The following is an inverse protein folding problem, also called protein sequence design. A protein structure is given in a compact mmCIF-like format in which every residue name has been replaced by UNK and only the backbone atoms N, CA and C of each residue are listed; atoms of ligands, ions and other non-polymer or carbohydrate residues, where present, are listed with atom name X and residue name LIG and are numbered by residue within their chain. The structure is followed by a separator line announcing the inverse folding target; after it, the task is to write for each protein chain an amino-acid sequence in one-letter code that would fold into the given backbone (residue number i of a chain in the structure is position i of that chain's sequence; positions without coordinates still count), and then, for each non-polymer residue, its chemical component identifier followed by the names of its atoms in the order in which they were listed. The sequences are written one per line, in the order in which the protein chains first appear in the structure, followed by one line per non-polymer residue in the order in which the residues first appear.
data_IF_907048616180
#
_entry.id   IF_907048616180
#
_cell.length_a   1.000
_cell.length_b   1.000
_cell.length_c   1.000
_cell.angle_alpha   90.00
_cell.angle_beta   90.00
_cell.angle_gamma   90.00
#
_symmetry.space_group_name_H-M   'P 1'
#
loop_
_entity.id
_entity.type
_entity.pdbx_description
1 polymer ?
#
# COMPACT_ATOMS: atom_id res chain seq x y z
N UNK A 1 -0.61 46.15 -17.80
CA UNK A 1 0.50 45.03 -17.53
C UNK A 1 1.31 44.96 -18.68
N UNK A 2 2.53 44.56 -18.50
CA UNK A 2 3.72 44.48 -19.21
C UNK A 2 3.20 43.19 -19.91
N UNK A 3 4.00 42.50 -21.30
CA UNK A 3 4.14 41.32 -21.56
C UNK A 3 4.84 40.57 -20.96
N UNK A 4 5.39 41.13 -20.23
CA UNK A 4 6.42 39.49 -19.09
C UNK A 4 5.60 39.38 -17.81
N UNK A 5 4.57 40.24 -17.26
CA UNK A 5 3.78 40.28 -16.25
C UNK A 5 2.85 39.31 -16.60
N UNK A 6 2.16 38.91 -17.70
CA UNK A 6 0.71 38.26 -19.06
C UNK A 6 2.05 37.12 -18.75
N UNK A 7 3.30 37.07 -19.44
CA UNK A 7 3.85 35.25 -19.28
C UNK A 7 3.91 35.01 -18.13
N UNK A 8 4.53 35.51 -17.35
CA UNK A 8 4.65 35.18 -15.49
C UNK A 8 3.64 34.86 -15.23
N UNK A 9 2.40 35.19 -15.20
CA UNK A 9 0.91 35.09 -14.74
C UNK A 9 0.34 33.75 -15.19
N UNK A 10 0.81 33.55 -16.51
CA UNK A 10 0.39 31.84 -17.31
C UNK A 10 1.14 31.06 -17.27
N UNK A 11 2.45 31.32 -16.86
CA UNK A 11 3.21 30.00 -16.41
C UNK A 11 2.71 29.97 -15.56
N UNK A 12 2.98 30.71 -13.92
CA UNK A 12 2.50 30.45 -12.85
C UNK A 12 0.82 29.63 -12.84
N UNK A 13 -0.26 29.91 -13.56
CA UNK A 13 -1.68 29.65 -13.95
C UNK A 13 -1.05 27.82 -14.32
N UNK A 14 -0.40 27.70 -15.14
CA UNK A 14 -0.43 26.75 -15.71
C UNK A 14 0.47 25.71 -14.85
N UNK A 15 1.24 26.01 -14.18
CA UNK A 15 2.15 25.52 -13.34
C UNK A 15 1.20 24.93 -11.83
N UNK A 16 0.31 25.82 -11.43
CA UNK A 16 -0.49 25.73 -10.79
C UNK A 16 -2.07 23.99 -10.87
N UNK A 17 -2.29 24.49 -11.99
CA UNK A 17 -3.35 23.64 -13.02
C UNK A 17 -2.79 22.41 -13.46
N UNK A 18 -1.97 22.71 -13.64
CA UNK A 18 -0.98 21.29 -13.70
C UNK A 18 -0.70 20.86 -12.31
N UNK A 19 -0.48 20.86 -11.52
CA UNK A 19 0.24 20.39 -10.11
C UNK A 19 -1.65 20.05 -9.69
N UNK A 20 -2.54 21.08 -9.10
CA UNK A 20 -3.75 20.25 -9.02
C UNK A 20 -4.38 19.99 -9.24
N UNK A 21 -4.70 19.39 -11.13
CA UNK A 21 -4.68 18.42 -12.43
C UNK A 21 -3.87 17.02 -11.87
N UNK A 22 -3.08 17.16 -11.57
CA UNK A 22 -1.76 16.21 -10.99
C UNK A 22 -1.82 15.14 -9.86
N UNK A 23 -2.79 16.37 -8.58
CA UNK A 23 -3.23 15.85 -7.18
C UNK A 23 -3.86 15.35 -7.27
N UNK A 24 -5.04 15.79 -8.10
CA UNK A 24 -6.50 15.08 -8.12
C UNK A 24 -6.47 13.66 -8.60
N UNK A 25 -5.78 13.43 -9.29
CA UNK A 25 -5.58 12.11 -10.08
C UNK A 25 -4.80 11.25 -9.37
N UNK A 26 -4.08 11.52 -8.10
CA UNK A 26 -3.24 10.43 -7.31
C UNK A 26 -3.86 10.69 -5.60
N UNK A 27 -4.65 11.46 -5.78
CA UNK A 27 -5.27 11.75 -4.10
C UNK A 27 -5.75 10.43 -3.63
N UNK A 28 -5.93 10.38 -2.00
CA UNK A 28 -6.27 9.14 -1.65
C UNK A 28 -7.94 9.63 -2.13
N UNK A 29 -8.37 8.32 -2.12
CA UNK A 29 -9.78 7.94 -2.14
C UNK A 29 -10.19 7.74 -1.10
N UNK A 30 -9.83 7.91 -0.25
CA UNK A 30 -10.52 7.34 1.40
C UNK A 30 -9.13 7.24 2.60
N UNK A 31 -9.65 7.45 3.77
CA UNK A 31 -9.27 6.77 4.51
C UNK A 31 -8.98 5.78 5.36
N UNK A 32 -8.56 5.05 5.90
CA UNK A 32 -8.47 3.63 6.43
C UNK A 32 -7.94 3.37 8.05
N UNK A 33 -8.68 3.13 8.58
CA UNK A 33 -8.61 3.38 9.95
C UNK A 33 -7.08 2.52 10.20
N UNK A 34 -6.01 3.12 10.95
CA UNK A 34 -4.49 2.65 11.66
C UNK A 34 -4.86 1.10 12.29
N UNK A 35 -4.93 -0.38 12.22
CA UNK A 35 -4.64 -0.74 12.94
C UNK A 35 -4.53 -0.89 14.21
N UNK A 36 -4.84 -1.34 15.56
CA UNK A 36 -4.36 -1.66 17.13
C UNK A 36 -3.50 -2.30 17.32
N UNK A 37 -2.79 -2.59 18.25
CA UNK A 37 -2.32 -3.75 18.63
C UNK A 37 -3.09 -4.78 19.31
N UNK A 38 -4.33 -4.70 19.01
CA UNK A 38 -5.26 -5.63 19.57
C UNK A 38 -6.16 -6.55 18.19
N UNK A 39 -5.56 -5.33 17.09
CA UNK A 39 -5.88 -6.41 15.83
C UNK A 39 -5.01 -7.77 15.44
N UNK A 40 -5.85 -8.31 14.69
CA UNK A 40 -5.48 -9.58 14.21
C UNK A 40 -5.01 -9.26 12.85
N UNK A 41 -3.89 -10.60 12.82
CA UNK A 41 -2.95 -10.19 11.38
C UNK A 41 -4.14 -9.88 10.16
N UNK A 42 -5.16 -10.97 10.43
CA UNK A 42 -6.21 -10.90 9.15
C UNK A 42 -6.46 -9.34 8.78
N UNK A 43 -7.30 -8.88 10.37
CA UNK A 43 -7.47 -7.11 10.08
C UNK A 43 -6.46 -6.36 9.58
N UNK A 44 -5.36 -6.84 9.78
CA UNK A 44 -4.10 -5.98 9.28
C UNK A 44 -4.16 -6.38 7.74
N UNK A 45 -4.44 -7.46 7.47
CA UNK A 45 -3.96 -7.33 6.02
C UNK A 45 -5.53 -7.07 4.85
N UNK A 46 -6.55 -6.79 5.64
CA UNK A 46 -7.71 -6.42 4.98
C UNK A 46 -7.66 -4.74 5.20
N UNK A 47 -7.15 -4.39 6.17
CA UNK A 47 -6.31 -3.11 6.23
C UNK A 47 -5.42 -2.24 4.94
N UNK A 48 -4.24 -3.22 5.12
CA UNK A 48 -3.48 -3.08 4.15
C UNK A 48 -4.07 -3.02 2.62
N UNK A 49 -5.18 -3.90 2.60
CA UNK A 49 -5.54 -4.10 0.94
C UNK A 49 -6.64 -2.74 0.50
N UNK A 50 -7.16 -2.52 1.48
CA UNK A 50 -8.09 -1.32 1.68
C UNK A 50 -7.14 0.23 1.53
N UNK A 51 -6.54 0.42 2.14
CA UNK A 51 -5.42 1.69 2.48
C UNK A 51 -4.49 1.77 0.79
N UNK A 52 -4.48 0.13 0.30
CA UNK A 52 -3.76 0.24 -0.92
C UNK A 52 -4.73 0.64 -2.29
N UNK A 53 -5.80 0.13 -2.35
CA UNK A 53 -6.92 0.44 -3.21
C UNK A 53 -7.51 1.67 -2.80
N UNK A 54 -7.62 2.61 -2.03
CA UNK A 54 -7.75 3.93 -1.15
C UNK A 54 -6.79 4.70 -1.64
N UNK A 55 -5.35 4.16 -1.74
CA UNK A 55 -4.14 5.25 -1.83
C UNK A 55 -4.11 5.49 -0.89
N UNK A 56 -4.86 5.24 0.35
CA UNK A 56 -4.19 5.82 1.90
C UNK A 56 -2.58 5.70 2.36
N UNK A 57 -1.65 6.82 1.27
CA UNK A 57 -0.12 6.26 1.39
C UNK A 57 0.35 6.33 3.10
N UNK A 58 -0.18 7.10 3.85
CA UNK A 58 -0.25 8.00 5.02
C UNK A 58 -0.45 6.43 6.16
N UNK A 59 -1.69 5.82 5.74
CA UNK A 59 -2.26 4.36 6.65
C UNK A 59 -0.88 2.72 6.17
N UNK A 60 -0.87 3.10 4.86
CA UNK A 60 0.31 2.11 4.32
C UNK A 60 1.44 1.97 5.20
N UNK A 61 2.02 3.44 5.26
CA UNK A 61 3.43 3.71 6.06
C UNK A 61 3.09 3.04 7.55
N UNK A 62 2.27 3.28 8.02
CA UNK A 62 1.45 3.41 9.54
C UNK A 62 1.84 1.23 9.42
N UNK A 63 1.61 0.63 8.89
CA UNK A 63 0.98 -0.21 8.77
C UNK A 63 2.36 -1.34 8.41
N UNK A 64 3.24 -0.49 7.61
CA UNK A 64 4.65 -0.92 6.89
C UNK A 64 5.95 -1.33 7.94
N UNK A 65 6.63 -2.47 8.20
CA UNK A 65 8.00 -1.59 8.79
C UNK A 65 8.75 -0.43 7.88
N UNK A 66 9.36 -0.10 9.01
CA UNK A 66 9.95 1.42 8.26
C UNK A 66 11.19 0.70 7.45
N UNK A 67 12.41 0.01 7.33
CA UNK A 67 13.07 -0.77 6.71
C UNK A 67 12.08 -1.22 5.15
N UNK A 68 11.11 -1.05 4.95
CA UNK A 68 10.25 -1.69 3.71
C UNK A 68 9.79 -0.66 3.43
N UNK A 69 9.09 0.65 4.15
CA UNK A 69 8.27 1.38 3.68
C UNK A 69 8.72 2.23 2.30
N UNK A 70 10.11 2.32 2.08
CA UNK A 70 10.60 2.47 0.72
C UNK A 70 10.35 1.48 -0.74
N UNK A 71 10.02 0.18 -0.08
CA UNK A 71 10.07 -0.51 -1.01
C UNK A 71 8.41 -1.25 -1.36
N UNK A 72 7.54 -1.07 -0.33
CA UNK A 72 6.16 -1.37 -0.46
C UNK A 72 5.02 -0.42 -0.15
N UNK A 73 5.53 0.82 -0.27
CA UNK A 73 4.35 2.12 0.09
C UNK A 73 5.23 2.32 -1.51
N UNK A 74 3.61 3.07 -2.11
CA UNK A 74 4.15 3.40 -3.69
C UNK A 74 4.44 5.15 -3.36
N UNK A 75 5.15 5.56 -4.14
CA UNK A 75 5.10 7.70 -4.27
C UNK A 75 3.93 7.80 -4.70
N UNK A 76 3.68 8.99 -4.88
CA UNK A 76 2.67 9.19 -5.68
C UNK A 76 3.06 9.73 -6.94
N UNK A 77 3.85 9.58 -7.41
CA UNK A 77 4.99 9.52 -8.94
C UNK A 77 4.51 8.15 -9.16
N UNK A 78 4.58 7.32 -8.61
CA UNK A 78 4.45 5.78 -8.90
C UNK A 78 2.97 5.63 -9.82
N UNK A 79 2.07 6.03 -8.86
CA UNK A 79 0.67 6.31 -9.22
C UNK A 79 0.26 7.19 -10.17
N UNK A 80 1.15 8.23 -10.86
CA UNK A 80 0.80 8.74 -11.99
C UNK A 80 0.99 7.81 -13.35
N UNK A 81 2.03 7.05 -12.69
CA UNK A 81 2.83 6.03 -14.27
C UNK A 81 1.65 4.63 -14.36
N UNK A 82 0.22 5.54 -13.87
CA UNK A 82 -0.29 3.94 -14.25
C UNK A 82 -0.37 2.60 -12.98
N UNK A 83 0.81 2.43 -12.68
CA UNK A 83 0.89 1.35 -11.71
C UNK A 83 -0.11 0.94 -10.61
N UNK A 84 -1.04 1.67 -10.75
CA UNK A 84 -2.38 1.74 -9.54
C UNK A 84 -2.95 0.37 -9.81
N UNK A 85 -2.06 -0.23 -9.15
CA UNK A 85 -3.16 -2.08 -8.52
C UNK A 85 -4.22 -1.77 -7.86
N UNK A 86 -5.79 -1.96 -8.92
CA UNK A 86 -6.52 -2.34 -7.47
C UNK A 86 -6.73 -3.87 -8.09
N UNK A 87 -7.34 -4.28 -6.57
CA UNK A 87 -7.50 -5.50 -6.20
C UNK A 87 -8.71 -5.74 -5.67
N UNK A 88 -9.69 -6.47 -5.90
CA UNK A 88 -10.75 -7.31 -5.27
C UNK A 88 -10.28 -8.32 -4.71
N UNK A 89 -10.40 -8.19 -3.03
CA UNK A 89 -10.20 -9.25 -2.14
C UNK A 89 -11.41 -10.26 -2.74
N UNK A 90 -10.87 -11.42 -3.05
CA UNK A 90 -11.67 -12.88 -2.65
C UNK A 90 -11.80 -13.74 -1.02
N UNK A 91 -10.75 -13.66 -0.82
CA UNK A 91 -10.78 -14.20 0.29
C UNK A 91 -9.08 -13.74 1.28
N UNK A 92 -9.32 -13.50 2.70
CA UNK A 92 -8.07 -13.57 3.34
C UNK A 92 -8.12 -15.04 4.43
N UNK A 93 -7.28 -16.15 3.99
CA UNK A 93 -6.87 -16.81 5.12
C UNK A 93 -6.45 -16.86 6.56
N UNK A 94 -6.74 -17.70 7.09
CA UNK A 94 -6.27 -17.72 8.47
C UNK A 94 -4.94 -17.54 8.97
N UNK A 95 -3.97 -16.49 9.42
CA UNK A 95 -3.04 -16.36 10.09
C UNK A 95 -2.24 -17.53 10.57
N UNK A 96 -1.12 -18.26 9.95
CA UNK A 96 0.22 -18.88 10.70
C UNK A 96 1.25 -18.63 11.09
N UNK A 97 1.61 -19.32 11.56
CA UNK A 97 3.25 -19.04 12.21
C UNK A 97 4.09 -18.86 10.87
N UNK A 98 4.91 -18.16 10.93
CA UNK A 98 5.84 -18.19 9.64
C UNK A 98 7.33 -17.80 10.25
N UNK A 99 8.12 -19.30 9.19
CA UNK A 99 9.41 -19.49 9.93
C UNK A 99 10.12 -19.62 8.33
N UNK A 100 10.39 -18.43 8.08
CA UNK A 100 11.08 -18.46 6.93
C UNK A 100 12.85 -18.57 6.98
N UNK A 101 13.92 -19.26 7.61
CA UNK A 101 15.25 -19.55 7.50
C UNK A 101 16.14 -18.84 6.33
N UNK A 102 16.77 -17.66 6.91
CA UNK A 102 17.91 -16.62 6.09
C UNK A 102 16.72 -15.36 5.73
N UNK A 103 16.27 -15.83 6.50
CA UNK A 103 15.42 -13.86 6.10
C UNK A 103 15.54 -12.68 7.34
N UNK A 104 15.84 -11.48 7.39
CA UNK A 104 15.96 -10.59 8.02
C UNK A 104 14.66 -10.91 9.63
N UNK A 105 13.90 -12.00 9.65
CA UNK A 105 12.81 -11.97 10.24
C UNK A 105 13.20 -12.51 11.76
N UNK A 106 14.20 -12.56 12.20
CA UNK A 106 15.31 -13.64 13.00
C UNK A 106 15.10 -12.12 14.51
N UNK A 107 14.83 -11.29 14.12
CA UNK A 107 14.71 -9.46 15.11
C UNK A 107 13.83 -9.89 16.38
N UNK A 108 12.63 -10.60 15.12
CA UNK A 108 11.06 -10.50 15.25
C UNK A 108 10.93 -11.35 16.22
N UNK A 109 9.65 -11.45 17.54
CA UNK A 109 9.54 -12.32 18.45
C UNK A 109 8.27 -13.20 17.89
N UNK A 110 7.14 -12.25 17.01
CA UNK A 110 6.50 -13.35 16.32
C UNK A 110 6.36 -12.77 15.12
N UNK A 111 6.01 -13.66 14.16
CA UNK A 111 5.75 -13.75 13.11
C UNK A 111 4.97 -14.57 12.21
N UNK A 112 4.11 -13.60 11.31
CA UNK A 112 2.69 -14.79 11.08
C UNK A 112 2.37 -14.29 9.64
N UNK A 113 1.85 -15.29 8.79
CA UNK A 113 1.53 -15.61 7.08
C UNK A 113 0.22 -15.51 7.50
N UNK A 114 -0.10 -14.39 6.33
CA UNK A 114 -1.84 -14.22 5.94
C UNK A 114 -1.64 -14.72 4.70
N UNK A 115 -2.31 -15.76 4.37
CA UNK A 115 -2.64 -16.34 2.47
C UNK A 115 -3.93 -15.49 2.58
N UNK A 116 -3.77 -14.62 1.44
CA UNK A 116 -4.85 -13.69 0.15
C UNK A 116 -5.10 -14.21 -0.89
N UNK A 117 -6.09 -14.36 -1.64
CA UNK A 117 -6.62 -14.41 -2.62
C UNK A 117 -7.47 -13.20 -2.93
N UNK A 118 -6.71 -12.50 -4.36
CA UNK A 118 -7.57 -11.01 -4.82
C UNK A 118 -7.85 -11.64 -6.15
N UNK A 119 -8.52 -10.53 -6.88
CA UNK A 119 -8.34 -10.70 -8.49
C UNK A 119 -8.57 -9.12 -8.66
N UNK A 120 -7.22 -9.23 -9.65
CA UNK A 120 -6.74 -7.88 -10.04
C UNK A 120 -7.67 -7.20 -10.94
N UNK A 121 -8.02 -6.09 -10.30
CA UNK A 121 -9.17 -5.26 -11.18
C UNK A 121 -8.52 -4.28 -12.61
N UNK A 122 -7.24 -3.32 -11.76
CA UNK A 122 -6.42 -2.78 -12.54
C UNK A 122 -5.56 -3.20 -12.82
N UNK A 123 -4.26 -3.30 -13.88
CA UNK A 123 -2.95 -2.98 -13.47
C UNK A 123 -2.26 -2.94 -14.71
N UNK A 124 -0.82 -2.29 -14.92
CA UNK A 124 -0.16 -2.05 -16.20
C UNK A 124 0.10 -3.21 -16.98
N UNK A 125 -1.28 -3.96 -16.85
CA UNK A 125 -0.93 -5.12 -17.97
C UNK A 125 -0.24 -6.23 -17.61
N UNK A 126 0.12 -6.26 -16.70
CA UNK A 126 1.20 -7.32 -16.04
C UNK A 126 0.25 -8.86 -15.39
N UNK A 127 -1.15 -8.33 -14.92
CA UNK A 127 -2.24 -9.53 -14.57
C UNK A 127 -3.42 -9.58 -15.50
N UNK A 128 -3.92 -10.80 -15.77
CA UNK A 128 -5.23 -11.13 -16.02
C UNK A 128 -6.14 -10.64 -15.42
N UNK A 129 -6.87 -10.19 -15.47
CA UNK A 129 -8.18 -9.28 -14.98
C UNK A 129 -9.29 -10.05 -14.68
N UNK A 130 -8.95 -11.66 -14.91
CA UNK A 130 -9.75 -13.07 -14.97
C UNK A 130 -9.52 -14.12 -13.77
N UNK A 131 -8.36 -13.94 -13.99
CA UNK A 131 -7.42 -15.04 -13.13
C UNK A 131 -7.28 -14.73 -11.28
N UNK A 132 -7.72 -15.02 -10.72
CA UNK A 132 -7.50 -15.14 -9.28
C UNK A 132 -6.10 -15.77 -9.07
N UNK A 133 -4.97 -14.58 -8.23
CA UNK A 133 -3.97 -14.38 -8.01
C UNK A 133 -3.67 -15.00 -6.47
N UNK A 134 -2.79 -15.39 -5.99
CA UNK A 134 -2.69 -16.31 -5.02
C UNK A 134 -1.46 -15.22 -4.21
N UNK A 135 -1.55 -15.03 -3.18
CA UNK A 135 -0.50 -13.99 -2.76
C UNK A 135 -0.45 -14.05 -1.11
N UNK A 136 0.44 -13.31 -0.70
CA UNK A 136 0.72 -13.83 1.15
C UNK A 136 1.09 -12.58 1.58
N UNK A 137 0.87 -12.03 3.01
CA UNK A 137 1.12 -11.02 3.83
C UNK A 137 2.29 -11.66 4.42
N UNK A 138 3.46 -11.29 5.10
CA UNK A 138 3.94 -11.39 6.50
C UNK A 138 3.94 -10.27 7.17
N UNK A 139 3.48 -10.49 8.50
CA UNK A 139 3.20 -9.50 9.81
C UNK A 139 4.23 -9.73 10.78
N UNK A 140 4.73 -9.23 11.64
CA UNK A 140 5.70 -9.39 13.12
C UNK A 140 5.40 -8.24 13.95
N UNK A 141 5.53 -8.77 15.23
CA UNK A 141 5.25 -7.85 15.94
C UNK A 141 6.39 -8.33 17.47
N UNK A 142 6.96 -8.05 18.57
CA UNK A 142 7.91 -8.24 19.35
C UNK A 142 7.11 -8.42 20.76
N UNK A 143 6.01 -7.98 20.88
CA UNK A 143 5.46 -8.02 21.77
C UNK A 143 3.26 -8.19 21.70
N UNK A 144 2.85 -8.24 22.46
CA UNK A 144 0.88 -7.98 22.44
C UNK A 144 0.49 -6.79 22.32
N UNK A 145 1.50 -5.80 23.10
CA UNK A 145 1.05 -4.80 23.03
C UNK A 145 1.57 -3.58 21.90
N UNK A 146 1.93 -4.91 21.18
CA UNK A 146 3.01 -3.63 19.64
C UNK A 146 1.82 -3.70 18.67
N UNK A 147 1.40 -3.03 17.51
CA UNK A 147 1.16 -3.43 16.59
C UNK A 147 1.78 -4.53 15.33
N UNK A 148 1.21 -4.90 15.36
CA UNK A 148 1.61 -5.73 13.68
C UNK A 148 2.21 -5.21 12.57
N UNK A 149 3.58 -5.40 11.91
CA UNK A 149 4.01 -4.89 11.07
C UNK A 149 4.38 -5.11 9.72
N UNK A 150 4.16 -5.16 8.97
CA UNK A 150 3.95 -5.55 7.22
C UNK A 150 5.78 -5.59 6.77
N UNK A 151 6.47 -7.06 7.30
CA UNK A 151 8.08 -7.14 6.91
C UNK A 151 8.19 -7.90 5.58
N UNK A 152 6.86 -8.59 4.71
CA UNK A 152 6.88 -8.91 3.72
C UNK A 152 5.96 -9.23 3.03
N UNK A 153 5.80 -9.12 1.83
CA UNK A 153 4.34 -9.13 0.83
C UNK A 153 4.94 -10.18 -0.42
N UNK A 154 4.21 -10.69 -1.38
CA UNK A 154 4.09 -11.49 -2.32
C UNK A 154 4.86 -13.04 -2.12
N UNK A 155 3.84 -13.67 -1.05
CA UNK A 155 4.77 -14.98 -0.28
C UNK A 155 3.44 -16.17 -0.66
N UNK A 156 3.76 -17.03 -1.47
CA UNK A 156 2.62 -17.70 -1.75
C UNK A 156 3.31 -18.66 -2.99
#
# INVERSE_FOLDING_TARGET
MSRWQWLTVVVVTAVVLGGVGGYVLVAPRGQVPVPTAQATPEEVARAWIDASNARDLDTMRAIVSEERAEHFVPSYVDLLSQRDLIVAEDSIGNARAYNRTGTRLGDWRQVQYVPVQFRVLQSDGSFSATSRTSWGYVFARNGDDERWRLVDQGVG
#
